data_IF_797955818793
#
_entry.id   IF_797955818793
#
_cell.length_a   1.000
_cell.length_b   1.000
_cell.length_c   1.000
_cell.angle_alpha   90.00
_cell.angle_beta   90.00
_cell.angle_gamma   90.00
#
_symmetry.space_group_name_H-M   'P 1'
#
loop_
_entity.id
_entity.type
_entity.pdbx_description
1 polymer ?
#
# COMPACT_ATOMS: atom_id res chain seq x y z
N UNK A 1 22.76 3.81 49.68
CA UNK A 1 22.80 4.16 48.12
C UNK A 1 23.52 3.25 46.92
N UNK A 2 22.75 1.84 47.12
CA UNK A 2 22.57 1.01 46.31
C UNK A 2 21.85 0.52 45.06
N UNK A 3 20.84 1.05 45.21
CA UNK A 3 19.35 0.73 44.41
C UNK A 3 19.68 1.65 43.29
N UNK A 4 20.09 2.82 43.39
CA UNK A 4 20.38 4.06 42.04
C UNK A 4 21.33 3.58 41.43
N UNK A 5 22.32 3.14 41.80
CA UNK A 5 23.64 2.65 40.95
C UNK A 5 23.47 1.25 40.09
N UNK A 6 23.02 0.24 40.99
CA UNK A 6 23.03 -0.54 40.47
C UNK A 6 21.27 -1.18 39.93
N UNK A 7 20.45 -0.80 40.00
CA UNK A 7 19.30 -0.58 39.21
C UNK A 7 18.73 0.39 38.48
N UNK A 8 18.73 1.60 38.47
CA UNK A 8 18.26 2.41 37.87
C UNK A 8 19.31 2.56 36.80
N UNK A 9 20.48 2.85 36.55
CA UNK A 9 21.68 2.59 35.94
C UNK A 9 21.51 1.70 34.78
N UNK A 10 21.51 0.22 35.66
CA UNK A 10 21.06 -1.05 34.59
C UNK A 10 20.04 -1.11 34.11
N UNK A 11 18.85 -0.82 34.42
CA UNK A 11 17.63 -0.56 33.74
C UNK A 11 17.89 0.43 32.63
N UNK A 12 18.45 1.89 32.91
CA UNK A 12 18.25 2.71 31.57
C UNK A 12 19.20 2.38 30.78
N UNK A 13 20.51 1.40 30.93
CA UNK A 13 20.94 1.26 29.99
C UNK A 13 20.38 -0.44 29.37
N UNK A 14 20.07 -1.17 29.82
CA UNK A 14 19.48 -2.56 29.11
C UNK A 14 18.36 -2.14 28.54
N UNK A 15 16.94 -1.81 29.21
CA UNK A 15 15.56 -1.40 28.92
C UNK A 15 15.81 -0.96 27.39
N UNK A 16 16.42 -0.31 26.89
CA UNK A 16 16.29 0.56 25.26
C UNK A 16 16.49 -0.48 24.41
N UNK A 17 17.77 -1.30 24.46
CA UNK A 17 18.29 -1.99 24.08
C UNK A 17 17.43 -3.70 23.79
N UNK A 18 16.83 -3.65 24.95
CA UNK A 18 15.69 -5.15 24.69
C UNK A 18 14.46 -4.62 24.01
N UNK A 19 13.69 -3.52 24.26
CA UNK A 19 12.64 -3.41 23.68
C UNK A 19 12.68 -2.94 22.19
N UNK A 20 14.33 -2.82 21.80
CA UNK A 20 14.69 -2.80 20.83
C UNK A 20 14.66 -3.98 19.54
N UNK A 21 15.33 -4.78 20.79
CA UNK A 21 15.25 -6.16 20.37
C UNK A 21 14.04 -7.14 20.30
N UNK A 22 13.18 -6.74 21.18
CA UNK A 22 11.73 -7.32 20.91
C UNK A 22 11.06 -6.62 20.03
N UNK A 23 10.67 -5.86 19.73
CA UNK A 23 10.20 -4.94 19.07
C UNK A 23 10.22 -4.46 17.58
N UNK A 24 11.49 -5.00 16.96
CA UNK A 24 12.18 -4.88 16.09
C UNK A 24 12.75 -6.16 15.39
N UNK A 25 13.08 -7.36 16.16
CA UNK A 25 13.68 -8.75 15.18
C UNK A 25 12.64 -9.20 15.78
N UNK A 26 11.57 -9.74 17.09
CA UNK A 26 10.52 -10.68 17.46
C UNK A 26 9.35 -11.06 17.17
N UNK A 27 9.06 -9.22 16.36
CA UNK A 27 7.69 -9.33 16.04
C UNK A 27 7.11 -9.68 14.87
N UNK A 28 6.05 -10.68 14.41
CA UNK A 28 6.12 -11.26 13.27
C UNK A 28 5.20 -9.91 12.69
N UNK A 29 4.94 -10.37 11.34
CA UNK A 29 4.20 -9.15 10.55
C UNK A 29 2.55 -8.71 11.08
N UNK A 30 2.24 -10.13 10.77
CA UNK A 30 0.89 -10.13 11.99
C UNK A 30 0.61 -9.73 13.22
N UNK A 31 1.36 -9.89 14.30
CA UNK A 31 1.79 -9.26 15.45
C UNK A 31 1.58 -8.06 15.36
N UNK A 32 2.52 -7.01 14.66
CA UNK A 32 2.79 -5.70 14.19
C UNK A 32 1.28 -4.89 13.59
N UNK A 33 0.70 -5.95 12.64
CA UNK A 33 -0.62 -5.55 12.34
C UNK A 33 -1.39 -5.53 13.44
N UNK A 34 -1.65 -6.52 14.25
CA UNK A 34 -2.23 -6.90 15.40
C UNK A 34 -2.25 -5.41 16.33
N UNK A 35 -1.44 -4.85 16.72
CA UNK A 35 -0.55 -3.91 17.84
C UNK A 35 -1.12 -2.30 17.20
N UNK A 36 -0.88 -2.23 16.33
CA UNK A 36 -0.78 -1.28 15.14
C UNK A 36 -2.82 -1.10 15.15
N UNK A 37 -3.75 -1.83 15.20
CA UNK A 37 -4.70 -2.15 15.14
C UNK A 37 -5.40 -1.19 16.23
N UNK A 38 -4.53 -1.26 17.44
CA UNK A 38 -5.03 -1.11 18.99
C UNK A 38 -5.32 0.04 19.02
N UNK A 39 -4.58 1.06 18.19
CA UNK A 39 -5.25 2.43 18.35
C UNK A 39 -6.14 2.80 17.10
N UNK A 40 -7.27 3.44 17.81
CA UNK A 40 -8.64 3.39 17.09
C UNK A 40 -8.54 4.38 15.75
N UNK A 41 -7.42 5.76 15.84
CA UNK A 41 -7.64 6.51 14.84
C UNK A 41 -6.10 5.83 13.68
N UNK A 42 -5.55 4.65 14.30
CA UNK A 42 -4.59 3.96 13.17
C UNK A 42 -5.53 2.92 12.91
N UNK A 43 -5.82 2.31 13.45
CA UNK A 43 -6.84 1.50 12.88
C UNK A 43 -7.65 2.12 11.64
N UNK A 44 -8.41 2.95 11.88
CA UNK A 44 -9.11 4.03 10.88
C UNK A 44 -8.18 4.81 9.38
N UNK A 45 -7.31 4.54 9.65
CA UNK A 45 -6.18 4.95 8.34
C UNK A 45 -5.78 4.01 7.77
N UNK A 46 -5.35 2.72 8.75
CA UNK A 46 -5.12 1.49 7.84
C UNK A 46 -6.15 0.92 6.87
N UNK A 47 -7.47 0.80 7.79
CA UNK A 47 -8.59 0.62 6.66
C UNK A 47 -9.17 1.39 5.74
N UNK A 48 -8.97 2.54 5.51
CA UNK A 48 -8.63 3.45 4.34
C UNK A 48 -7.69 2.94 3.59
N UNK A 49 -6.42 2.96 3.78
CA UNK A 49 -5.53 3.27 2.67
C UNK A 49 -6.06 1.49 1.94
N UNK A 50 -6.01 0.57 2.80
CA UNK A 50 -6.34 -0.86 2.05
C UNK A 50 -7.38 -0.92 1.50
N UNK A 51 -8.69 0.02 1.64
CA UNK A 51 -9.87 -0.16 0.64
C UNK A 51 -8.43 0.99 -0.93
N UNK A 52 -8.24 2.14 -0.32
CA UNK A 52 -7.40 2.47 -1.92
C UNK A 52 -6.80 1.91 -2.41
N UNK A 53 -5.89 1.07 -2.02
CA UNK A 53 -5.12 0.68 -2.74
C UNK A 53 -5.53 -0.70 -3.82
N UNK A 54 -7.29 -1.39 -3.09
CA UNK A 54 -7.47 -2.12 -3.80
C UNK A 54 -8.29 -1.51 -4.84
N UNK A 55 -9.04 -0.34 -4.67
CA UNK A 55 -9.60 0.63 -5.86
C UNK A 55 -9.09 0.93 -6.88
N UNK A 56 -7.48 1.38 -6.50
CA UNK A 56 -6.33 1.92 -7.30
C UNK A 56 -5.85 0.58 -8.03
N UNK A 57 -5.64 -0.48 -8.03
CA UNK A 57 -5.30 -1.82 -8.11
C UNK A 57 -6.36 -2.17 -9.18
N UNK A 58 -7.73 -2.08 -9.13
CA UNK A 58 -8.75 -2.45 -9.92
C UNK A 58 -9.32 -1.24 -10.92
N UNK A 59 -8.66 -0.32 -10.53
CA UNK A 59 -8.80 1.08 -11.95
C UNK A 59 -7.69 0.78 -12.98
N UNK A 60 -6.20 0.10 -12.33
CA UNK A 60 -5.17 0.16 -13.37
C UNK A 60 -5.45 -1.21 -14.12
N UNK A 61 -6.26 -2.21 -13.19
CA UNK A 61 -6.69 -3.27 -14.43
C UNK A 61 -7.92 -3.10 -15.44
N UNK A 62 -8.68 -2.01 -15.33
CA UNK A 62 -9.89 -1.30 -16.01
C UNK A 62 -8.90 -0.58 -17.08
N UNK A 63 -8.57 0.03 -16.65
CA UNK A 63 -7.64 0.76 -17.67
C UNK A 63 -6.44 -0.26 -18.89
N UNK A 64 -5.63 -0.97 -17.80
CA UNK A 64 -5.31 -1.76 -19.16
C UNK A 64 -6.02 -3.16 -20.12
N UNK A 65 -6.94 -2.82 -19.76
CA UNK A 65 -8.44 -3.63 -20.44
C UNK A 65 -8.62 -2.76 -21.29
N UNK A 66 -9.09 -1.31 -21.22
CA UNK A 66 -9.95 -0.70 -21.74
C UNK A 66 -8.99 -0.05 -23.10
N UNK A 67 -7.09 0.12 -22.52
CA UNK A 67 -6.74 0.87 -23.86
C UNK A 67 -6.65 -0.44 -24.86
N UNK A 68 -6.59 -2.09 -24.62
CA UNK A 68 -6.31 -2.93 -25.15
C UNK A 68 -7.19 -3.21 -26.12
N UNK A 69 -9.03 -2.83 -25.49
CA UNK A 69 -9.81 -2.99 -26.14
C UNK A 69 -10.08 -1.59 -27.71
N UNK A 70 -9.21 -0.35 -27.59
CA UNK A 70 -8.89 0.46 -28.04
C UNK A 70 -8.78 0.22 -29.28
N UNK A 71 -7.42 -0.02 -29.11
CA UNK A 71 -6.76 -0.84 -30.11
C UNK A 71 -7.03 -2.25 -31.15
N UNK A 72 -7.89 -2.64 -30.68
CA UNK A 72 -8.33 -3.66 -31.07
C UNK A 72 -9.83 -3.48 -32.04
N UNK A 73 -10.17 -1.98 -32.03
CA UNK A 73 -11.36 -1.64 -33.03
C UNK A 73 -10.00 -0.90 -33.87
N UNK A 74 -10.59 -1.46 -35.70
CA UNK A 74 -9.84 -1.44 -36.79
C UNK A 74 -10.87 0.41 -37.18
N UNK A 75 -9.84 0.79 -37.33
CA UNK A 75 -10.43 2.39 -37.04
C UNK A 75 -11.42 2.36 -38.78
N UNK A 76 -12.78 2.74 -38.68
CA UNK A 76 -13.38 2.42 -39.83
C UNK A 76 -12.67 3.42 -40.68
N UNK A 77 -12.16 2.49 -42.14
CA UNK A 77 -11.19 3.41 -43.04
C UNK A 77 -12.26 4.12 -44.05
N UNK A 78 -12.70 5.29 -43.93
CA UNK A 78 -13.19 6.17 -44.78
C UNK A 78 -12.77 5.44 -46.33
N UNK A 79 -13.84 5.36 -46.55
CA UNK A 79 -13.79 4.54 -48.36
C UNK A 79 -13.92 5.91 -48.77
N UNK A 80 -12.64 6.78 -48.78
CA UNK A 80 -12.50 7.87 -50.31
C UNK A 80 -13.28 7.58 -51.41
N UNK A 81 -14.81 7.70 -51.80
CA UNK A 81 -15.46 7.42 -53.03
C UNK A 81 -14.33 8.31 -53.79
N UNK A 82 -13.95 7.15 -54.30
CA UNK A 82 -13.46 7.50 -56.15
C UNK A 82 -14.21 8.10 -57.21
N UNK A 83 -15.76 8.19 -56.77
CA UNK A 83 -16.91 8.32 -58.04
C UNK A 83 -17.85 9.67 -57.91
N UNK A 84 -16.69 10.99 -57.65
CA UNK A 84 -17.21 12.20 -58.11
C UNK A 84 -16.69 12.91 -59.32
N UNK A 85 -16.52 12.72 -59.95
CA UNK A 85 -16.26 12.65 -61.50
C UNK A 85 -17.29 11.92 -62.25
N UNK A 86 -17.73 12.74 -63.01
CA UNK A 86 -19.01 12.69 -64.18
C UNK A 86 -20.37 12.82 -63.10
N UNK A 87 -20.50 13.85 -62.95
CA UNK A 87 -21.53 14.95 -63.85
C UNK A 87 -21.41 16.49 -63.73
#
# INVERSE_FOLDING_TARGET
MFINIELLDQFFYQFPREIDSRLIYDLDRSEISRFARENPAIRRHLDLQERKEKLEHVMQQLQSLANLRKDAQPTPRRSQGLFGSFF
#
